data_IF_957747893120
#
_entry.id   IF_957747893120
#
_cell.length_a   1.000
_cell.length_b   1.000
_cell.length_c   1.000
_cell.angle_alpha   90.00
_cell.angle_beta   90.00
_cell.angle_gamma   90.00
#
_symmetry.space_group_name_H-M   'P 1'
#
loop_
_entity.id
_entity.type
_entity.pdbx_description
1 polymer ?
#
# COMPACT_ATOMS: atom_id res chain seq x y z
N UNK A 1 6.87 24.24 -21.76
CA UNK A 1 7.10 22.66 -21.26
C UNK A 1 6.40 21.48 -20.77
N UNK A 2 6.24 20.71 -21.90
CA UNK A 2 5.68 19.48 -22.34
C UNK A 2 6.01 18.39 -21.04
N UNK A 3 5.00 17.47 -20.97
CA UNK A 3 4.76 16.36 -20.11
C UNK A 3 5.63 15.31 -20.81
N UNK A 4 6.45 15.40 -22.16
CA UNK A 4 6.99 14.70 -23.15
C UNK A 4 8.20 14.66 -22.28
N UNK A 5 8.78 15.57 -22.57
CA UNK A 5 10.23 16.30 -21.68
C UNK A 5 10.81 15.81 -20.38
N UNK A 6 9.61 15.84 -19.04
CA UNK A 6 10.46 15.36 -18.19
C UNK A 6 10.31 13.96 -18.32
N UNK A 7 9.67 13.04 -18.98
CA UNK A 7 9.84 11.27 -18.34
C UNK A 7 10.93 10.87 -19.73
N UNK A 8 11.46 12.06 -20.57
CA UNK A 8 12.40 11.37 -21.36
C UNK A 8 13.95 11.04 -20.23
N UNK A 9 13.80 12.11 -19.42
CA UNK A 9 15.61 12.44 -18.80
C UNK A 9 15.37 11.45 -17.24
N UNK A 10 14.65 10.82 -17.16
CA UNK A 10 14.74 9.62 -16.08
C UNK A 10 15.48 8.29 -16.72
N UNK A 11 14.94 7.82 -17.99
CA UNK A 11 15.71 6.81 -18.64
C UNK A 11 17.28 6.77 -18.91
N UNK A 12 17.70 7.72 -18.89
CA UNK A 12 18.70 8.25 -19.16
C UNK A 12 19.88 7.49 -17.92
N UNK A 13 19.55 7.42 -16.44
CA UNK A 13 20.05 7.67 -15.66
C UNK A 13 20.28 5.82 -14.75
N UNK A 14 19.42 4.87 -15.84
CA UNK A 14 19.16 3.59 -15.11
C UNK A 14 19.89 2.47 -16.83
N UNK A 15 21.28 2.39 -16.37
CA UNK A 15 21.91 1.08 -17.31
C UNK A 15 21.87 0.37 -17.03
N UNK A 16 20.35 -0.45 -17.07
CA UNK A 16 20.43 -1.87 -16.56
C UNK A 16 18.36 -2.65 -17.35
N UNK A 17 18.16 -1.83 -18.55
CA UNK A 17 16.74 -2.23 -18.89
C UNK A 17 16.89 -3.10 -19.68
N UNK A 18 18.34 -4.25 -19.45
CA UNK A 18 18.55 -5.32 -20.16
C UNK A 18 18.04 -6.21 -19.97
N UNK A 19 16.70 -7.19 -20.29
CA UNK A 19 15.91 -8.24 -19.91
C UNK A 19 14.40 -8.08 -19.11
N UNK A 20 13.68 -8.28 -20.09
CA UNK A 20 12.49 -8.37 -19.87
C UNK A 20 12.19 -9.40 -18.82
N UNK A 21 12.84 -9.35 -17.30
CA UNK A 21 12.59 -10.49 -16.24
C UNK A 21 11.24 -10.45 -16.20
N UNK A 22 10.66 -11.80 -16.06
CA UNK A 22 9.23 -12.17 -15.49
C UNK A 22 8.57 -11.30 -14.81
N UNK A 23 7.37 -10.51 -15.23
CA UNK A 23 6.45 -9.79 -14.24
C UNK A 23 6.92 -10.05 -12.87
N UNK A 24 7.27 -9.22 -11.60
CA UNK A 24 7.46 -9.69 -10.03
C UNK A 24 5.76 -9.86 -10.21
N UNK A 25 6.03 -11.24 -9.04
CA UNK A 25 4.81 -11.99 -8.31
C UNK A 25 4.02 -10.50 -7.23
N UNK A 26 3.27 -10.37 -6.91
CA UNK A 26 2.57 -9.40 -6.47
C UNK A 26 1.87 -10.15 -4.92
N UNK A 27 2.19 -9.82 -4.18
CA UNK A 27 1.50 -10.28 -2.72
C UNK A 27 0.91 -9.28 -2.11
N UNK A 28 0.00 -9.26 -1.90
CA UNK A 28 -1.36 -7.90 -0.91
C UNK A 28 -1.60 -8.52 0.67
N UNK A 29 -0.61 -8.19 1.61
CA UNK A 29 -0.74 -8.82 2.77
C UNK A 29 -1.36 -7.98 3.81
N UNK A 30 -2.55 -8.24 4.53
CA UNK A 30 -3.33 -7.05 5.14
C UNK A 30 -4.21 -7.77 6.52
N UNK A 31 -3.97 -6.98 7.50
CA UNK A 31 -4.69 -7.06 8.66
C UNK A 31 -5.54 -6.43 8.95
N UNK A 32 -7.01 -7.10 9.85
CA UNK A 32 -7.72 -5.87 10.03
C UNK A 32 -7.21 -5.81 11.14
N UNK A 33 -7.73 -4.25 11.54
CA UNK A 33 -8.02 -3.81 12.74
C UNK A 33 -6.95 -3.56 13.36
N UNK A 34 -5.61 -3.50 12.78
CA UNK A 34 -4.17 -3.73 13.21
C UNK A 34 -3.77 -2.44 13.60
N UNK A 35 -3.60 -1.89 14.47
CA UNK A 35 -2.84 -0.35 14.44
C UNK A 35 -1.61 -0.30 14.41
N UNK A 36 -0.82 0.89 13.68
CA UNK A 36 0.26 0.67 12.94
C UNK A 36 1.31 1.11 14.21
N UNK A 37 0.97 1.27 15.10
CA UNK A 37 2.14 1.06 16.83
C UNK A 37 2.44 -0.26 17.18
N UNK A 38 1.11 -1.31 16.52
CA UNK A 38 1.05 -2.53 16.75
C UNK A 38 2.30 -3.40 16.14
N UNK A 39 3.48 -2.86 16.29
CA UNK A 39 4.73 -3.57 15.55
C UNK A 39 5.71 -3.13 16.07
N UNK A 40 6.56 -3.93 16.71
CA UNK A 40 8.19 -3.75 17.20
C UNK A 40 9.19 -2.88 16.27
N UNK A 41 8.79 -3.22 14.75
CA UNK A 41 9.92 -2.20 14.03
C UNK A 41 9.10 -0.45 13.97
N UNK A 42 7.38 -0.65 14.52
CA UNK A 42 7.23 0.69 15.19
C UNK A 42 7.14 0.93 16.30
N UNK A 43 8.41 0.58 17.19
CA UNK A 43 8.73 1.11 18.27
C UNK A 43 7.90 0.67 19.57
N UNK A 44 6.92 -0.20 19.38
CA UNK A 44 6.39 -1.25 20.22
C UNK A 44 7.33 -2.14 20.93
N UNK A 45 7.21 -2.07 22.66
CA UNK A 45 8.35 -2.84 23.35
C UNK A 45 8.04 -4.13 23.84
N UNK A 46 6.61 -4.35 23.70
CA UNK A 46 6.06 -5.32 24.57
C UNK A 46 5.63 -6.38 23.50
N UNK A 47 4.97 -6.36 22.32
CA UNK A 47 4.72 -6.68 21.29
C UNK A 47 6.14 -7.51 20.26
N UNK A 48 6.07 -8.65 19.97
CA UNK A 48 7.63 -9.52 19.50
C UNK A 48 6.84 -9.73 17.90
N UNK A 49 7.50 -9.20 16.45
CA UNK A 49 6.92 -9.33 14.90
C UNK A 49 8.05 -9.50 14.49
N UNK A 50 8.48 -10.51 14.69
CA UNK A 50 9.86 -10.68 13.49
C UNK A 50 9.95 -10.94 12.36
N UNK A 51 9.15 -11.38 12.21
CA UNK A 51 8.85 -11.71 10.32
C UNK A 51 8.36 -10.50 9.99
N UNK A 52 7.59 -9.50 10.51
CA UNK A 52 7.25 -8.22 9.67
C UNK A 52 8.69 -7.18 10.06
N UNK A 53 9.30 -7.27 11.06
CA UNK A 53 10.45 -6.42 11.31
C UNK A 53 11.55 -7.24 10.07
N UNK A 54 11.90 -8.30 9.77
CA UNK A 54 12.97 -8.35 9.19
C UNK A 54 12.10 -8.04 7.48
N UNK A 55 10.69 -7.98 7.05
CA UNK A 55 10.19 -7.65 5.76
C UNK A 55 10.72 -5.84 5.86
N UNK A 56 10.25 -5.54 7.03
CA UNK A 56 10.79 -3.95 7.41
C UNK A 56 12.04 -3.45 7.03
N UNK A 57 12.87 -4.03 7.21
CA UNK A 57 14.59 -4.24 7.57
C UNK A 57 15.08 -4.60 6.11
N UNK A 58 14.29 -5.62 5.29
CA UNK A 58 14.86 -5.67 3.70
C UNK A 58 13.82 -5.15 2.73
N UNK A 59 12.91 -4.01 2.92
CA UNK A 59 12.46 -3.25 2.20
C UNK A 59 12.22 -1.90 2.90
N UNK A 60 10.88 -1.15 2.65
CA UNK A 60 10.70 0.38 3.03
C UNK A 60 9.34 -0.24 4.24
N UNK A 61 9.81 1.06 5.42
CA UNK A 61 8.50 1.13 6.50
C UNK A 61 7.73 2.48 6.16
N UNK A 62 6.85 2.73 5.54
CA UNK A 62 5.80 3.54 5.70
C UNK A 62 5.20 4.30 7.29
N UNK A 63 5.99 5.36 7.38
CA UNK A 63 5.65 5.88 9.47
C UNK A 63 4.58 6.41 9.41
N UNK A 64 4.19 6.95 8.25
CA UNK A 64 2.98 8.02 8.42
C UNK A 64 2.03 7.23 7.04
N UNK A 65 1.64 6.03 6.87
CA UNK A 65 0.70 5.55 6.50
C UNK A 65 -0.61 5.43 7.09
N UNK A 66 -1.61 5.96 6.49
CA UNK A 66 -3.13 6.02 7.52
C UNK A 66 -4.24 5.32 6.20
N UNK A 67 -5.05 4.90 6.45
CA UNK A 67 -6.38 4.64 6.19
C UNK A 67 -6.85 5.40 5.30
N UNK A 68 -7.80 5.25 4.75
CA UNK A 68 -8.89 6.54 3.55
C UNK A 68 -9.89 6.32 4.32
N UNK A 69 -10.16 5.32 5.47
CA UNK A 69 -11.49 5.47 5.87
C UNK A 69 -11.19 4.25 7.23
N UNK A 70 -11.50 4.77 8.55
CA UNK A 70 -11.64 3.57 9.23
C UNK A 70 -13.20 2.75 9.63
N UNK A 71 -13.19 2.53 8.33
CA UNK A 71 -14.66 1.39 8.13
C UNK A 71 -13.89 -0.12 7.19
N UNK A 72 -14.06 -0.85 7.46
CA UNK A 72 -13.73 -2.31 6.73
C UNK A 72 -13.44 -2.15 5.66
N UNK A 73 -15.06 -2.27 5.40
CA UNK A 73 -15.31 -2.67 3.80
C UNK A 73 -14.66 -1.46 2.57
N UNK A 74 -15.32 0.14 3.25
CA UNK A 74 -14.69 0.69 2.35
C UNK A 74 -13.42 1.14 2.06
N UNK A 75 -12.28 0.44 3.23
CA UNK A 75 -10.95 0.67 3.05
C UNK A 75 -10.82 -0.43 2.47
N UNK A 76 -10.96 -2.02 2.39
CA UNK A 76 -10.56 -2.55 1.30
C UNK A 76 -11.22 -2.58 0.07
N UNK A 77 -12.47 -1.86 -0.36
CA UNK A 77 -13.42 -1.34 -1.67
C UNK A 77 -11.86 -0.51 -2.31
N UNK A 78 -11.45 0.57 -1.65
CA UNK A 78 -10.78 1.56 -1.85
C UNK A 78 -9.08 1.36 -1.96
N UNK A 79 -8.40 0.31 -1.57
CA UNK A 79 -7.28 -0.57 -1.59
C UNK A 79 -6.97 -1.18 -3.25
N UNK A 80 -8.00 -2.17 -2.88
CA UNK A 80 -8.24 -2.96 -4.33
C UNK A 80 -8.95 -2.17 -5.51
N UNK A 81 -9.73 -1.19 -5.37
CA UNK A 81 -10.29 0.07 -6.55
C UNK A 81 -8.70 0.71 -7.19
N UNK A 82 -8.30 1.37 -6.19
CA UNK A 82 -7.33 2.09 -6.57
C UNK A 82 -7.83 3.48 -6.15
N UNK A 83 -9.45 3.84 -5.70
CA UNK A 83 -10.43 5.23 -5.72
C UNK A 83 -10.74 5.22 -4.36
N UNK A 84 -11.30 6.26 -4.23
CA UNK A 84 -11.36 7.11 -2.85
C UNK A 84 -12.61 6.45 -2.35
N UNK A 85 -13.38 6.50 -1.22
CA UNK A 85 -14.69 5.91 -0.98
C UNK A 85 -15.49 6.97 -1.34
N UNK A 86 -15.91 8.07 -2.31
CA UNK A 86 -16.56 8.74 -2.20
C UNK A 86 -16.68 8.16 -4.04
N UNK A 87 -15.40 7.75 -4.83
CA UNK A 87 -15.42 7.36 -6.07
C UNK A 87 -15.35 6.05 -6.28
N UNK A 88 -15.79 5.28 -4.94
CA UNK A 88 -16.25 3.70 -5.47
C UNK A 88 -18.10 4.09 -4.54
N UNK A 89 -18.69 4.86 -3.94
CA UNK A 89 -19.80 4.59 -3.37
C UNK A 89 -19.81 3.82 -2.04
N UNK A 90 -18.84 3.55 -1.76
CA UNK A 90 -19.07 2.34 -0.46
C UNK A 90 -18.64 3.10 0.34
N UNK A 91 -19.80 3.29 1.32
CA UNK A 91 -19.38 4.14 2.86
C UNK A 91 -19.59 3.69 3.85
N UNK A 92 -20.24 2.34 3.42
CA UNK A 92 -20.49 1.54 5.25
C UNK A 92 -20.02 0.19 5.31
N UNK A 93 -19.79 -0.84 5.94
CA UNK A 93 -20.02 -2.01 5.97
C UNK A 93 -21.04 -3.03 5.71
N UNK A 94 -22.40 -2.72 5.81
CA UNK A 94 -23.93 -2.98 5.41
C UNK A 94 -24.01 -2.30 3.82
N UNK A 95 -22.92 -1.45 3.28
CA UNK A 95 -22.93 -0.65 1.98
C UNK A 95 -23.26 -1.70 0.77
N UNK A 96 -23.85 -2.97 0.92
CA UNK A 96 -24.24 -3.93 -0.16
C UNK A 96 -25.24 -3.46 -0.73
N UNK A 97 -25.02 -2.43 -1.39
CA UNK A 97 -26.18 -2.10 -2.60
C UNK A 97 -27.50 -1.55 -2.18
N UNK A 98 -27.33 -0.42 -1.67
CA UNK A 98 -28.89 0.31 -1.91
C UNK A 98 -28.87 0.98 -3.13
N UNK A 99 -29.38 -0.25 -4.18
CA UNK A 99 -29.89 -0.35 -5.05
C UNK A 99 -31.39 0.11 -5.38
#
# INVERSE_FOLDING_TARGET
MNRRQFLASALAAYPGLGGAAAPPNLLIIMTDQQRGSALSCAGNKTLQTPNLDRLAREGVLYRNAVTPCPVCVPARTSILTGKSMHGTGVTGNDAAADS
#
